data_IF_984274729602
#
_entry.id   IF_984274729602
#
_cell.length_a   1.000
_cell.length_b   1.000
_cell.length_c   1.000
_cell.angle_alpha   90.00
_cell.angle_beta   90.00
_cell.angle_gamma   90.00
#
_symmetry.space_group_name_H-M   'P 1'
#
loop_
_entity.id
_entity.type
_entity.pdbx_description
1 polymer ?
#
# COMPACT_ATOMS: atom_id res chain seq x y z
N UNK A 1 -3.27 -2.29 31.75
CA UNK A 1 -2.35 -1.98 30.53
C UNK A 1 -1.11 -2.51 31.13
N UNK A 2 -0.44 -3.66 30.98
CA UNK A 2 1.01 -3.57 31.38
C UNK A 2 1.99 -4.29 30.66
N UNK A 3 1.11 -5.18 29.85
CA UNK A 3 1.59 -6.76 29.18
C UNK A 3 2.86 -5.85 27.69
N UNK A 4 2.22 -4.95 27.18
CA UNK A 4 3.44 -4.14 25.96
C UNK A 4 4.71 -3.46 26.73
N UNK A 5 5.01 -3.04 27.91
CA UNK A 5 6.15 -2.50 28.48
C UNK A 5 6.87 -3.20 28.65
N UNK A 6 6.65 -4.38 29.21
CA UNK A 6 7.69 -6.17 29.47
C UNK A 6 8.34 -5.94 28.04
N UNK A 7 8.34 -5.82 27.03
CA UNK A 7 8.46 -6.60 25.88
C UNK A 7 9.23 -5.13 25.35
N UNK A 8 10.49 -4.99 25.70
CA UNK A 8 11.24 -3.86 24.66
C UNK A 8 10.93 -4.22 23.23
N UNK A 9 10.35 -4.18 22.48
CA UNK A 9 9.91 -3.93 21.20
C UNK A 9 10.22 -2.66 20.44
N UNK A 10 11.70 -2.80 20.35
CA UNK A 10 12.23 -2.41 19.18
C UNK A 10 12.08 -2.58 18.01
N UNK A 11 11.39 -1.38 17.34
CA UNK A 11 10.51 -1.68 15.77
C UNK A 11 9.72 -1.38 15.38
N UNK A 12 9.00 -1.74 14.30
CA UNK A 12 7.65 -0.90 13.77
C UNK A 12 6.33 -0.67 14.72
N UNK A 13 6.42 -1.54 15.67
CA UNK A 13 5.67 -1.33 16.76
C UNK A 13 5.58 0.10 17.70
N UNK A 14 6.90 0.86 17.36
CA UNK A 14 6.69 2.32 18.17
C UNK A 14 6.35 3.26 17.04
N UNK A 15 6.74 2.65 15.39
CA UNK A 15 5.77 3.81 14.85
C UNK A 15 4.43 3.27 14.80
N UNK A 16 3.78 2.17 14.72
CA UNK A 16 2.69 1.68 15.10
C UNK A 16 1.88 0.86 16.14
N UNK A 17 1.86 1.66 16.74
CA UNK A 17 1.76 1.07 18.20
C UNK A 17 0.37 0.28 18.41
N UNK A 18 -0.23 -0.87 18.71
CA UNK A 18 -1.20 -1.47 17.41
C UNK A 18 -2.53 -1.11 18.93
N UNK A 19 -2.55 0.04 19.08
CA UNK A 19 -3.80 0.61 20.25
C UNK A 19 -4.73 1.21 19.05
N UNK A 20 -6.33 1.46 20.08
CA UNK A 20 -7.14 2.17 19.16
C UNK A 20 -7.07 3.23 19.56
N UNK A 21 -6.19 3.78 20.87
CA UNK A 21 -5.71 4.88 21.13
C UNK A 21 -4.90 5.51 20.18
N UNK A 22 -3.74 4.89 19.18
CA UNK A 22 -2.96 5.56 18.58
C UNK A 22 -3.65 5.41 17.78
N UNK A 23 -4.42 5.02 17.23
CA UNK A 23 -5.31 5.16 15.81
C UNK A 23 -5.90 6.11 15.87
N UNK A 24 -6.83 6.50 17.23
CA UNK A 24 -7.67 8.04 16.81
C UNK A 24 -6.43 9.36 17.43
N UNK A 25 -5.18 8.88 17.65
CA UNK A 25 -4.66 9.65 17.93
C UNK A 25 -3.93 10.88 16.40
N UNK A 26 -3.52 9.51 15.23
CA UNK A 26 -3.44 9.62 14.32
C UNK A 26 -4.80 9.90 13.59
N UNK A 27 -5.50 9.22 13.56
CA UNK A 27 -6.56 10.19 12.47
C UNK A 27 -6.62 11.77 13.29
N UNK A 28 -6.86 12.25 14.94
CA UNK A 28 -7.09 13.61 15.13
C UNK A 28 -6.23 14.24 14.26
N UNK A 29 -4.95 14.33 13.80
CA UNK A 29 -3.97 14.64 13.03
C UNK A 29 -3.82 14.92 11.88
N UNK A 30 -4.70 13.97 10.98
CA UNK A 30 -5.09 13.73 9.85
C UNK A 30 -5.84 15.45 9.28
N UNK A 31 -5.31 15.70 8.45
CA UNK A 31 -5.94 17.43 7.68
C UNK A 31 -6.57 16.81 6.53
N UNK A 32 -7.60 16.69 5.67
CA UNK A 32 -7.96 16.46 4.30
C UNK A 32 -7.10 17.19 3.08
N UNK A 33 -7.12 18.32 3.24
CA UNK A 33 -6.68 19.16 2.63
C UNK A 33 -5.29 19.09 2.06
N UNK A 34 -4.49 19.09 3.20
CA UNK A 34 -2.58 18.75 3.32
C UNK A 34 -2.93 17.66 2.66
N UNK A 35 -3.70 16.59 2.87
CA UNK A 35 -3.42 15.25 2.27
C UNK A 35 -3.61 15.12 0.71
N UNK A 36 -4.85 16.00 0.53
CA UNK A 36 -5.02 15.73 -0.95
C UNK A 36 -3.97 16.06 -1.80
N UNK A 37 -3.19 17.29 -1.36
CA UNK A 37 -2.22 18.45 -1.79
C UNK A 37 -0.87 17.56 -2.15
N UNK A 38 -0.58 16.67 -1.10
CA UNK A 38 0.73 15.97 -0.89
C UNK A 38 0.89 14.53 -0.85
N UNK A 39 -0.16 14.01 -0.92
CA UNK A 39 0.15 12.34 -0.55
C UNK A 39 0.54 11.59 -1.80
N UNK A 40 1.22 12.04 -2.82
CA UNK A 40 1.81 11.62 -3.68
C UNK A 40 3.17 11.56 -3.83
N UNK A 41 3.79 12.65 -2.74
CA UNK A 41 4.88 12.73 -2.61
C UNK A 41 5.55 11.72 -1.18
N UNK A 42 6.64 10.98 -1.59
CA UNK A 42 7.07 10.04 -0.42
C UNK A 42 7.28 10.49 1.00
N UNK A 43 7.84 12.06 1.29
CA UNK A 43 7.66 12.75 2.49
C UNK A 43 6.41 13.91 2.15
N UNK A 44 5.02 13.30 1.33
CA UNK A 44 3.78 14.40 1.82
C UNK A 44 3.07 13.47 2.96
N UNK A 45 1.79 13.80 3.16
CA UNK A 45 0.73 13.82 4.38
C UNK A 45 0.17 12.49 3.57
N UNK A 46 0.19 10.94 4.66
CA UNK A 46 -0.50 10.08 4.63
C UNK A 46 -1.16 10.22 6.08
N UNK A 47 -2.29 8.91 5.86
CA UNK A 47 -3.14 9.29 7.19
C UNK A 47 -2.38 7.80 8.12
N UNK A 48 -1.74 6.69 7.55
CA UNK A 48 -1.10 6.14 8.56
C UNK A 48 -2.20 5.27 9.27
N UNK A 49 -3.55 4.98 8.65
CA UNK A 49 -4.86 4.11 9.50
C UNK A 49 -4.40 3.07 8.99
N UNK A 50 -3.60 2.36 7.73
CA UNK A 50 -4.06 1.55 6.97
C UNK A 50 -3.80 0.35 8.29
N UNK A 51 -2.87 0.02 8.73
CA UNK A 51 -2.86 -1.07 9.71
C UNK A 51 -3.91 -1.15 11.04
N UNK A 52 -3.79 0.00 11.64
CA UNK A 52 -5.35 -0.06 12.30
C UNK A 52 -6.27 -0.46 11.75
N UNK A 53 -7.05 -0.15 10.56
CA UNK A 53 -8.41 -0.62 9.74
C UNK A 53 -7.86 -2.00 9.36
N UNK A 54 -6.90 -2.45 9.35
CA UNK A 54 -6.99 -3.83 8.62
C UNK A 54 -6.96 -4.87 9.77
N UNK A 55 -6.98 -4.18 11.02
CA UNK A 55 -6.80 -5.11 12.01
C UNK A 55 -8.40 -4.70 13.32
N UNK A 56 -8.91 -4.10 12.86
CA UNK A 56 -10.13 -3.81 13.27
C UNK A 56 -10.00 -2.54 14.57
N UNK A 57 -8.66 -1.65 14.73
CA UNK A 57 -8.53 -1.34 16.08
C UNK A 57 -9.50 0.24 15.66
N UNK A 58 -9.57 0.81 14.69
CA UNK A 58 -10.70 1.67 13.83
C UNK A 58 -11.20 1.31 12.68
N UNK A 59 -12.83 1.44 12.41
CA UNK A 59 -13.32 0.63 11.57
C UNK A 59 -13.32 2.32 10.19
N UNK A 60 -13.37 2.21 8.96
CA UNK A 60 -13.80 3.05 8.05
C UNK A 60 -14.77 4.12 7.77
N UNK A 61 -15.57 3.55 8.86
CA UNK A 61 -17.00 4.37 9.25
C UNK A 61 -16.44 5.52 10.18
N UNK A 62 -15.86 4.54 11.31
CA UNK A 62 -15.62 6.13 12.36
C UNK A 62 -14.34 6.89 12.18
N UNK A 63 -13.99 6.49 11.20
CA UNK A 63 -12.63 7.17 10.72
C UNK A 63 -13.40 8.37 10.07
N UNK A 64 -14.48 7.99 8.88
CA UNK A 64 -15.09 8.69 8.32
C UNK A 64 -15.79 10.02 9.00
N UNK A 65 -17.02 9.69 10.12
CA UNK A 65 -17.61 10.08 10.94
C UNK A 65 -17.06 11.53 11.89
N UNK A 66 -15.66 10.83 12.52
CA UNK A 66 -14.70 11.49 13.21
C UNK A 66 -14.10 12.85 12.77
N UNK A 67 -13.52 12.41 11.08
CA UNK A 67 -13.05 13.46 10.85
C UNK A 67 -14.41 14.50 10.00
N UNK A 68 -15.45 14.13 10.02
CA UNK A 68 -16.65 14.81 9.23
C UNK A 68 -17.05 15.91 10.85
N UNK A 69 -16.98 15.37 11.43
CA UNK A 69 -17.16 15.96 12.96
C UNK A 69 -15.85 17.64 12.71
N UNK A 70 -14.84 17.45 12.14
CA UNK A 70 -14.00 18.52 12.21
C UNK A 70 -13.26 19.12 11.05
N UNK A 71 -14.24 18.87 9.73
CA UNK A 71 -13.76 18.87 8.55
C UNK A 71 -15.03 19.05 7.93
N UNK A 72 -15.23 19.93 6.72
CA UNK A 72 -16.46 19.89 5.55
C UNK A 72 -15.83 18.61 4.80
N UNK A 73 -16.65 17.27 4.65
CA UNK A 73 -16.27 16.55 3.84
C UNK A 73 -17.04 16.06 2.68
N UNK A 74 -16.86 15.65 1.72
CA UNK A 74 -17.76 15.37 0.51
C UNK A 74 -17.40 14.17 -0.11
N UNK A 75 -17.42 13.45 -1.14
CA UNK A 75 -17.25 12.50 -1.85
C UNK A 75 -16.00 12.69 -2.44
N UNK A 76 -15.87 14.13 -2.91
CA UNK A 76 -14.57 14.48 -4.01
C UNK A 76 -13.62 14.60 -3.25
N UNK A 77 -13.30 14.73 -1.41
CA UNK A 77 -12.19 15.01 -0.60
C UNK A 77 -11.23 12.98 -1.19
N UNK A 78 -10.12 13.44 -0.93
CA UNK A 78 -9.14 12.00 -1.92
C UNK A 78 -8.83 11.50 -0.22
N UNK A 79 -9.56 11.69 0.63
CA UNK A 79 -9.35 10.97 1.47
C UNK A 79 -10.57 9.81 1.61
N UNK A 80 -11.79 10.41 1.51
CA UNK A 80 -12.81 9.62 1.18
C UNK A 80 -12.83 8.90 0.22
N UNK A 81 -12.56 9.28 -0.91
CA UNK A 81 -11.93 8.25 -2.25
C UNK A 81 -10.92 7.32 -2.31
N UNK A 82 -10.18 7.25 -1.23
CA UNK A 82 -9.15 6.16 -1.27
C UNK A 82 -9.59 5.05 0.07
N UNK A 83 -10.17 5.91 0.87
CA UNK A 83 -11.35 4.45 1.98
C UNK A 83 -12.43 4.09 0.93
N UNK A 84 -12.75 4.96 0.33
CA UNK A 84 -13.99 3.82 -1.27
C UNK A 84 -13.32 2.73 -1.83
N UNK A 85 -11.45 3.06 -2.24
CA UNK A 85 -10.78 2.20 -3.21
C UNK A 85 -10.79 0.97 -1.84
N UNK A 86 -10.61 1.29 -0.66
CA UNK A 86 -10.48 -0.50 0.09
C UNK A 86 -11.49 -0.63 0.00
N UNK A 87 -13.21 -0.54 0.64
CA UNK A 87 -14.22 -0.70 0.52
C UNK A 87 -14.43 -1.78 -0.78
N UNK A 88 -13.73 -1.20 -2.13
CA UNK A 88 -14.63 -0.90 -3.75
C UNK A 88 -13.39 -2.77 -4.10
N UNK A 89 -12.14 -2.80 -3.13
CA UNK A 89 -11.33 -3.95 -3.77
C UNK A 89 -12.42 -5.07 -2.61
N UNK A 90 -13.05 -4.74 -1.11
CA UNK A 90 -13.40 -5.62 -0.35
C UNK A 90 -14.81 -6.57 -1.12
N UNK A 91 -15.23 -5.82 -1.43
CA UNK A 91 -16.14 -5.94 -2.21
C UNK A 91 -16.18 -6.64 -3.77
N UNK A 92 -14.98 -6.74 -4.33
CA UNK A 92 -14.04 -7.25 -5.39
C UNK A 92 -14.36 -8.59 -5.01
N UNK A 93 -13.49 -8.58 -4.00
CA UNK A 93 -13.46 -10.21 -3.17
C UNK A 93 -13.87 -10.96 -2.73
N UNK A 94 -15.46 -10.36 -2.29
CA UNK A 94 -16.37 -10.75 -1.63
C UNK A 94 -17.66 -11.20 -2.91
N UNK A 95 -17.09 -10.47 -4.27
CA UNK A 95 -17.82 -11.18 -5.49
C UNK A 95 -16.76 -12.21 -6.35
N UNK A 96 -15.66 -12.15 -5.83
CA UNK A 96 -14.58 -13.16 -6.95
C UNK A 96 -14.18 -14.47 -6.22
N UNK A 97 -14.74 -14.05 -4.51
CA UNK A 97 -13.78 -15.13 -4.11
C UNK A 97 -12.36 -15.41 -4.03
N UNK A 98 -12.17 -16.32 -3.91
CA UNK A 98 -10.36 -17.01 -4.43
C UNK A 98 -10.12 -16.36 -5.73
N UNK A 99 -11.02 -16.07 -6.92
CA UNK A 99 -10.75 -15.47 -8.28
C UNK A 99 -9.59 -14.52 -8.50
N UNK A 100 -10.18 -13.72 -7.20
CA UNK A 100 -8.89 -12.74 -7.02
C UNK A 100 -7.06 -13.32 -7.12
N UNK A 101 -7.18 -14.43 -6.68
CA UNK A 101 -5.65 -14.81 -6.48
C UNK A 101 -5.22 -15.70 -7.90
N UNK A 102 -5.82 -15.26 -8.97
CA UNK A 102 -5.80 -15.30 -10.22
C UNK A 102 -5.89 -14.31 -11.06
N UNK A 103 -6.00 -14.18 -12.50
CA UNK A 103 -5.56 -13.13 -13.28
C UNK A 103 -7.67 -12.88 -13.82
N UNK A 104 -7.36 -11.52 -13.71
CA UNK A 104 -9.23 -11.67 -13.73
C UNK A 104 -9.39 -10.61 -14.92
N UNK A 105 -8.47 -10.36 -15.92
CA UNK A 105 -8.32 -10.30 -17.25
C UNK A 105 -7.02 -10.50 -17.57
N UNK A 106 -6.99 -10.82 -19.61
CA UNK A 106 -6.03 -10.78 -20.01
C UNK A 106 -4.61 -9.71 -19.43
N UNK A 107 -3.80 -10.30 -19.37
CA UNK A 107 -2.30 -9.73 -19.50
C UNK A 107 -1.90 -8.85 -19.97
N UNK A 108 -1.59 -7.56 -20.29
CA UNK A 108 -1.88 -6.60 -21.55
C UNK A 108 -0.78 -7.07 -22.57
N UNK A 109 0.68 -7.43 -22.70
CA UNK A 109 1.32 -7.63 -23.17
C UNK A 109 1.88 -9.17 -23.73
N UNK A 110 0.83 -10.57 -23.43
CA UNK A 110 1.40 -11.83 -23.02
C UNK A 110 2.90 -12.54 -22.95
N UNK A 111 3.08 -13.16 -23.41
CA UNK A 111 4.24 -13.85 -23.17
C UNK A 111 4.81 -14.23 -21.67
N UNK A 112 5.81 -15.09 -21.59
CA UNK A 112 5.87 -15.81 -20.29
C UNK A 112 6.49 -15.10 -18.92
N UNK A 113 5.74 -14.94 -17.76
CA UNK A 113 5.90 -14.27 -16.59
C UNK A 113 6.81 -15.37 -15.71
N UNK A 114 7.70 -15.35 -15.18
CA UNK A 114 8.60 -15.81 -14.24
C UNK A 114 7.67 -15.76 -12.75
N UNK A 115 7.36 -17.40 -12.25
CA UNK A 115 6.69 -17.94 -11.29
C UNK A 115 7.42 -17.76 -9.91
N UNK A 116 8.96 -16.97 -9.93
CA UNK A 116 9.38 -16.39 -8.65
C UNK A 116 9.91 -15.33 -8.87
N UNK A 117 9.79 -14.86 -7.15
CA UNK A 117 10.09 -13.44 -6.90
C UNK A 117 11.47 -13.70 -7.46
N UNK A 118 12.82 -12.70 -8.34
CA UNK A 118 13.78 -12.58 -7.92
C UNK A 118 14.75 -12.68 -6.99
N UNK A 119 15.77 -13.18 -6.75
CA UNK A 119 16.36 -12.89 -5.57
C UNK A 119 16.96 -11.39 -5.20
N UNK A 120 17.69 -11.01 -6.19
CA UNK A 120 18.01 -9.29 -6.37
C UNK A 120 16.73 -8.59 -5.74
N UNK A 121 15.37 -8.75 -6.24
CA UNK A 121 14.34 -8.21 -5.53
C UNK A 121 14.14 -8.14 -3.98
N UNK A 122 14.38 -9.39 -3.86
CA UNK A 122 14.14 -9.87 -2.49
C UNK A 122 15.26 -9.52 -1.52
N UNK A 123 16.36 -9.35 -2.12
CA UNK A 123 17.60 -8.69 -1.34
C UNK A 123 18.08 -7.36 -1.26
N UNK A 124 17.11 -6.45 -1.66
CA UNK A 124 17.41 -5.20 -1.86
C UNK A 124 18.39 -4.77 -2.93
N UNK A 125 19.00 -5.11 -3.90
CA UNK A 125 20.22 -5.88 -4.62
C UNK A 125 19.99 -5.58 -6.23
N UNK A 126 19.06 -5.07 -6.68
CA UNK A 126 18.46 -4.63 -7.98
C UNK A 126 19.33 -3.91 -8.36
N UNK A 127 19.53 -2.97 -7.88
CA UNK A 127 21.05 -1.64 -8.84
C UNK A 127 20.11 -0.64 -8.92
N UNK A 128 18.52 -0.97 -8.52
CA UNK A 128 17.42 0.58 -8.92
C UNK A 128 17.64 1.57 -7.79
N UNK A 129 17.81 2.34 -7.24
CA UNK A 129 17.78 2.94 -5.42
C UNK A 129 16.64 2.79 -5.08
N UNK A 130 15.30 3.22 -6.08
CA UNK A 130 13.91 3.80 -5.59
C UNK A 130 13.11 2.13 -5.17
N UNK A 131 14.07 1.28 -5.62
CA UNK A 131 13.14 -0.05 -5.39
C UNK A 131 13.54 -0.64 -4.52
N UNK A 132 15.51 -0.61 -4.34
CA UNK A 132 16.30 -1.16 -3.42
C UNK A 132 15.90 -0.50 -1.84
N UNK A 133 15.58 0.76 -2.03
CA UNK A 133 14.68 1.40 -0.63
C UNK A 133 13.66 0.93 -0.31
N UNK A 134 12.82 0.52 -1.19
CA UNK A 134 11.16 0.39 -0.91
C UNK A 134 11.63 -0.95 -0.30
N UNK A 135 12.14 -2.19 -0.67
CA UNK A 135 12.33 -3.39 -0.20
C UNK A 135 12.66 -3.19 1.68
N UNK A 136 13.74 -2.56 1.28
CA UNK A 136 14.42 -2.40 2.65
C UNK A 136 13.94 -1.73 4.00
N UNK A 137 13.22 -0.39 2.92
CA UNK A 137 11.68 -0.03 3.92
C UNK A 137 10.55 -1.20 4.49
N UNK A 138 10.10 -1.70 3.57
CA UNK A 138 9.14 -3.04 3.72
C UNK A 138 10.00 -3.80 5.05
N UNK A 139 10.95 -4.07 4.88
CA UNK A 139 11.64 -5.34 5.82
C UNK A 139 11.81 -4.48 7.36
N UNK A 140 12.20 -3.50 6.93
CA UNK A 140 12.41 -2.84 8.72
C UNK A 140 11.38 -2.06 9.20
N UNK A 141 10.11 -1.83 8.28
CA UNK A 141 9.29 -1.26 8.93
C UNK A 141 8.07 -1.75 9.23
N UNK A 142 7.45 -2.92 7.93
CA UNK A 142 6.27 -3.68 7.54
C UNK A 142 5.13 -2.48 6.79
N UNK A 143 5.74 -1.37 6.41
CA UNK A 143 4.63 -0.63 6.07
C UNK A 143 5.77 0.36 4.77
N UNK A 144 4.74 0.39 3.41
CA UNK A 144 5.37 0.98 2.18
C UNK A 144 4.15 2.13 2.08
N UNK A 145 4.75 3.30 1.30
CA UNK A 145 3.93 4.23 0.80
C UNK A 145 3.17 4.01 -0.68
N UNK A 146 2.36 4.72 -0.79
CA UNK A 146 1.78 3.85 -2.14
C UNK A 146 2.15 3.99 -3.44
N UNK A 147 3.15 4.53 -3.26
CA UNK A 147 3.63 5.17 -4.67
C UNK A 147 5.07 4.03 -5.12
N UNK A 148 5.72 4.06 -3.45
CA UNK A 148 6.31 3.04 -3.75
C UNK A 148 6.11 1.76 -3.53
N UNK A 149 5.13 1.26 -3.43
CA UNK A 149 4.49 -0.15 -3.51
C UNK A 149 4.11 -0.29 -5.03
N UNK A 150 3.63 1.18 -5.71
CA UNK A 150 3.13 1.36 -7.11
C UNK A 150 5.36 0.95 -7.90
N UNK A 151 5.68 1.46 -7.60
CA UNK A 151 7.15 1.54 -8.29
C UNK A 151 7.52 -0.18 -8.58
N UNK A 152 7.38 -0.38 -6.99
CA UNK A 152 7.97 -2.14 -6.77
C UNK A 152 7.32 -3.01 -7.52
N UNK A 153 5.70 -2.61 -7.75
CA UNK A 153 4.93 -3.29 -8.45
C UNK A 153 5.18 -3.63 -10.02
N UNK A 154 5.35 -2.21 -10.57
CA UNK A 154 5.55 -1.59 -12.08
C UNK A 154 6.91 -2.65 -12.12
N UNK A 155 7.91 -2.36 -11.35
CA UNK A 155 9.51 -2.83 -11.79
C UNK A 155 9.13 -4.60 -12.09
N UNK A 156 8.74 -5.03 -10.99
CA UNK A 156 8.90 -6.27 -10.74
C UNK A 156 7.51 -7.11 -12.16
N UNK A 157 6.95 -6.18 -12.11
CA UNK A 157 5.93 -7.11 -13.72
C UNK A 157 6.53 -6.50 -14.96
N UNK A 158 6.90 -5.39 -14.70
CA UNK A 158 6.85 -4.92 -16.29
C UNK A 158 8.45 -5.15 -16.65
N UNK A 159 9.23 -5.03 -16.11
CA UNK A 159 10.60 -4.62 -16.10
C UNK A 159 11.66 -6.20 -15.78
N UNK A 160 11.06 -6.47 -14.70
CA UNK A 160 11.57 -8.29 -14.68
C UNK A 160 10.66 -9.22 -15.38
N UNK A 161 9.45 -8.90 -15.13
CA UNK A 161 8.33 -9.74 -16.17
C UNK A 161 8.65 -11.21 -15.62
N UNK A 162 7.75 -10.68 -13.75
CA UNK A 162 7.41 -11.73 -12.94
C UNK A 162 5.85 -11.80 -12.54
N UNK A 163 5.35 -12.53 -12.34
CA UNK A 163 3.79 -12.94 -12.17
C UNK A 163 3.49 -12.11 -11.45
N UNK A 164 2.43 -10.96 -11.34
CA UNK A 164 2.03 -10.43 -10.20
C UNK A 164 1.84 -11.22 -8.78
N UNK A 165 1.51 -12.03 -9.49
CA UNK A 165 0.72 -13.66 -8.26
C UNK A 165 1.82 -12.97 -6.89
N UNK A 166 2.92 -13.78 -7.06
CA UNK A 166 3.62 -14.14 -6.29
C UNK A 166 4.81 -12.70 -5.81
N UNK A 167 4.53 -11.85 -6.39
CA UNK A 167 5.33 -10.73 -6.33
C UNK A 167 3.91 -10.08 -4.78
N UNK A 168 2.46 -10.42 -5.16
CA UNK A 168 1.53 -9.99 -4.27
C UNK A 168 1.82 -11.06 -2.85
N UNK A 169 1.98 -12.04 -3.04
CA UNK A 169 2.24 -12.96 -1.92
C UNK A 169 3.14 -12.47 -1.05
N UNK A 170 4.28 -12.66 -1.49
CA UNK A 170 5.12 -12.10 -0.62
C UNK A 170 5.35 -10.71 0.39
N UNK A 171 4.94 -9.67 -0.68
CA UNK A 171 4.45 -8.25 0.02
C UNK A 171 3.42 -8.32 1.04
N UNK A 172 2.56 -8.97 0.60
CA UNK A 172 1.39 -9.18 1.65
C UNK A 172 1.48 -9.63 2.89
N UNK A 173 2.90 -10.60 2.93
CA UNK A 173 3.29 -11.45 4.21
C UNK A 173 4.21 -10.38 5.07
N UNK A 174 4.87 -9.07 4.54
CA UNK A 174 5.50 -8.18 5.22
C UNK A 174 4.64 -7.29 5.57
N UNK A 175 3.94 -6.96 5.18
CA UNK A 175 2.53 -5.48 5.09
C UNK A 175 2.30 -5.66 6.90
N UNK A 176 2.55 -5.04 7.48
CA UNK A 176 1.80 -4.35 8.68
C UNK A 176 0.18 -4.57 8.09
N UNK A 177 -0.32 -3.65 7.48
CA UNK A 177 -1.76 -3.03 6.60
C UNK A 177 -1.92 -4.52 5.83
N UNK A 178 -1.51 -5.60 5.77
CA UNK A 178 -1.63 -6.82 4.58
C UNK A 178 -2.81 -6.91 4.55
N UNK A 179 -3.38 -6.82 3.82
CA UNK A 179 -4.77 -7.35 3.05
C UNK A 179 -4.91 -7.88 1.72
N UNK A 180 -5.32 -9.27 1.11
CA UNK A 180 -5.72 -10.13 0.36
C UNK A 180 -6.29 -9.02 -0.62
N UNK A 181 -7.45 -8.48 -0.45
CA UNK A 181 -7.99 -7.64 -1.36
C UNK A 181 -7.41 -6.40 -1.76
N UNK A 182 -7.23 -5.77 -1.15
CA UNK A 182 -6.58 -4.54 -1.38
C UNK A 182 -4.95 -4.70 -1.84
N UNK A 183 -4.15 -5.22 -1.31
CA UNK A 183 -3.13 -5.67 -2.17
C UNK A 183 -3.01 -6.56 -2.87
N UNK A 184 -4.06 -7.80 -3.61
CA UNK A 184 -3.85 -8.55 -4.84
C UNK A 184 -4.44 -7.98 -6.04
N UNK A 185 -5.50 -7.05 -5.55
CA UNK A 185 -6.18 -6.46 -6.83
C UNK A 185 -5.18 -4.78 -7.21
N UNK A 186 -4.68 -4.47 -5.98
CA UNK A 186 -3.42 -3.00 -6.76
C UNK A 186 -2.38 -3.60 -7.48
N UNK A 187 -2.04 -4.79 -7.29
CA UNK A 187 -0.63 -5.59 -8.26
C UNK A 187 -1.27 -5.87 -9.20
N UNK A 188 -2.71 -6.53 -9.55
CA UNK A 188 -3.51 -6.96 -10.71
C UNK A 188 -3.82 -5.42 -11.47
N UNK A 189 -3.88 -4.23 -10.93
CA UNK A 189 -4.53 -3.11 -11.02
C UNK A 189 -2.46 -2.47 -11.89
N UNK A 190 -2.10 -2.79 -11.64
CA UNK A 190 -0.46 -2.32 -11.64
C UNK A 190 -0.18 -3.27 -13.19
N UNK A 191 -0.13 -4.78 -12.95
CA UNK A 191 -0.28 -5.32 -13.59
C UNK A 191 -0.68 -5.25 -15.36
N UNK A 192 -2.02 -4.59 -15.06
CA UNK A 192 -3.18 -4.71 -16.57
C UNK A 192 -4.28 -6.10 -16.04
N UNK A 193 -4.37 -6.95 -15.29
CA UNK A 193 -4.84 -8.00 -15.66
C UNK A 193 -6.22 -7.16 -14.44
N UNK A 194 -6.60 -6.74 -13.78
CA UNK A 194 -7.49 -5.65 -13.18
C UNK A 194 -7.95 -4.34 -13.51
N UNK A 195 -7.36 -3.63 -14.79
CA UNK A 195 -7.27 -2.60 -15.13
C UNK A 195 -7.63 -2.36 -16.64
N UNK A 196 -7.94 -1.53 -17.21
CA UNK A 196 -7.68 -1.07 -18.81
C UNK A 196 -6.71 -1.01 -19.59
N UNK A 197 -5.83 -0.21 -18.49
CA UNK A 197 -3.97 0.06 -19.12
C UNK A 197 -3.18 -0.14 -17.97
N UNK A 198 -2.25 -1.33 -18.86
CA UNK A 198 -0.93 -0.96 -17.03
C UNK A 198 -0.52 0.07 -17.10
N UNK A 199 -0.08 0.02 -15.83
CA UNK A 199 0.93 1.01 -15.03
C UNK A 199 1.94 0.51 -15.70
N UNK A 200 2.68 1.19 -15.99
CA UNK A 200 4.65 1.47 -16.23
C UNK A 200 4.99 2.40 -15.22
N UNK A 201 5.81 2.70 -14.50
CA UNK A 201 6.56 3.72 -13.72
C UNK A 201 8.20 3.58 -14.12
N UNK A 202 8.13 5.44 -14.70
CA UNK A 202 9.23 5.77 -15.07
C UNK A 202 10.38 6.80 -14.26
N UNK A 203 11.26 6.87 -15.05
CA UNK A 203 12.16 7.67 -14.12
C UNK A 203 11.89 9.49 -13.59
N UNK A 204 10.82 9.85 -14.46
CA UNK A 204 9.88 10.97 -14.49
C UNK A 204 9.39 11.03 -13.02
N UNK A 205 8.44 10.09 -13.69
CA UNK A 205 7.57 9.72 -11.85
C UNK A 205 8.27 9.42 -10.88
N UNK A 206 9.43 9.14 -10.52
CA UNK A 206 10.50 9.05 -9.88
C UNK A 206 10.58 10.30 -9.24
N UNK A 207 11.74 10.98 -9.75
CA UNK A 207 11.74 12.35 -9.64
C UNK A 207 11.41 13.50 -9.75
N UNK A 208 9.66 13.03 -10.21
CA UNK A 208 8.56 13.71 -9.18
C UNK A 208 8.07 13.70 -7.87
N UNK A 209 8.06 12.40 -7.31
CA UNK A 209 7.56 12.22 -6.23
C UNK A 209 8.68 11.60 -5.20
N UNK A 210 9.49 11.09 -5.51
CA UNK A 210 10.49 10.95 -4.18
C UNK A 210 10.99 12.47 -3.84
N UNK A 211 11.64 12.58 -2.86
CA UNK A 211 12.30 13.46 -2.02
C UNK A 211 13.62 13.84 -3.22
N UNK A 212 13.45 15.28 -3.40
CA UNK A 212 15.18 15.37 -3.82
C UNK A 212 16.26 14.91 -3.10
N UNK A 213 17.09 14.21 -3.81
CA UNK A 213 18.36 13.49 -2.43
C UNK A 213 19.03 14.42 -2.01
N UNK A 214 18.99 14.26 -0.41
CA UNK A 214 20.39 14.66 0.08
C UNK A 214 21.30 14.13 -0.41
#
# INVERSE_FOLDING_TARGET
>A
MPLLAALSLSGPLTEFEPTPAAAHARLARLNPARYARTRNHLDGAVSGLSPYITHGLLSVRDALSALAARHPLSYQDKIVAEFAWREFFAHVWQREGDGILADLGAPPWGGDYARVLPPDVRSARTGVPAIDSAVRTLYATGYLHNHARMWLASYVVHYRKVHWRVAADWMVGHLLDGDLASNHLSWQWVAGTFSTKPYVFNAENVARYAPASG
#
